data_IF_127250046005
#
_entry.id   IF_127250046005
#
_cell.length_a   1.000
_cell.length_b   1.000
_cell.length_c   1.000
_cell.angle_alpha   90.00
_cell.angle_beta   90.00
_cell.angle_gamma   90.00
#
_symmetry.space_group_name_H-M   'P 1'
#
loop_
_entity.id
_entity.type
_entity.pdbx_description
1 polymer ?
#
# COMPACT_ATOMS: atom_id res chain seq x y z
N UNK A 1 19.21 -8.89 71.32
CA UNK A 1 20.45 -7.79 70.89
C UNK A 1 19.63 -8.29 69.39
N UNK A 2 19.17 -7.62 68.17
CA UNK A 2 18.34 -8.22 67.55
C UNK A 2 19.12 -8.26 66.12
N UNK A 3 18.90 -9.15 65.45
CA UNK A 3 19.17 -9.41 63.98
C UNK A 3 18.44 -9.37 62.98
N UNK A 4 18.06 -7.58 62.39
CA UNK A 4 17.85 -7.66 61.41
C UNK A 4 17.55 -8.12 60.28
N UNK A 5 16.18 -8.28 59.76
CA UNK A 5 15.64 -8.87 58.60
C UNK A 5 16.52 -8.11 57.16
N UNK A 6 17.03 -8.58 56.50
CA UNK A 6 17.36 -7.90 55.12
C UNK A 6 16.59 -8.21 53.93
N UNK A 7 15.53 -7.74 54.33
CA UNK A 7 14.62 -7.01 52.85
C UNK A 7 15.63 -6.45 51.83
N UNK A 8 15.53 -7.45 50.96
CA UNK A 8 15.94 -7.27 49.94
C UNK A 8 15.17 -6.75 48.88
N UNK A 9 14.81 -5.42 48.90
CA UNK A 9 13.65 -4.64 47.70
C UNK A 9 14.08 -5.22 46.66
N UNK A 10 12.82 -5.32 45.73
CA UNK A 10 12.62 -5.61 44.26
C UNK A 10 12.68 -4.06 43.94
N UNK A 11 13.94 -3.82 43.33
CA UNK A 11 13.59 -2.70 42.18
C UNK A 11 13.08 -2.98 41.16
N UNK A 12 11.54 -2.01 40.92
CA UNK A 12 10.72 -1.91 39.86
C UNK A 12 11.67 -2.22 38.43
N UNK A 13 11.63 -3.06 37.78
CA UNK A 13 11.83 -2.80 36.08
C UNK A 13 11.25 -1.61 35.85
N UNK A 14 12.07 -0.74 35.89
CA UNK A 14 11.81 0.45 34.97
C UNK A 14 11.87 0.37 33.51
N UNK A 15 10.90 -0.25 33.22
CA UNK A 15 9.81 -0.32 31.86
C UNK A 15 10.27 1.24 30.94
N UNK A 16 11.39 1.18 30.06
CA UNK A 16 11.71 2.61 29.42
C UNK A 16 12.12 1.89 28.18
N UNK A 17 11.45 1.35 27.49
CA UNK A 17 12.04 1.34 25.88
C UNK A 17 10.76 1.36 24.67
N UNK A 18 9.34 1.51 25.11
CA UNK A 18 8.18 1.93 23.88
C UNK A 18 8.18 2.97 23.17
N UNK A 19 8.13 3.78 23.92
CA UNK A 19 7.12 5.11 23.09
C UNK A 19 7.63 4.96 21.52
N UNK A 20 8.86 4.51 21.49
CA UNK A 20 9.78 5.50 19.83
C UNK A 20 10.03 4.11 19.15
N UNK A 21 9.54 2.89 19.29
CA UNK A 21 9.24 2.05 18.29
C UNK A 21 7.63 2.01 18.04
N UNK A 22 6.96 2.04 18.67
CA UNK A 22 4.71 2.54 18.39
C UNK A 22 5.12 3.43 17.44
N UNK A 23 6.16 5.02 17.73
CA UNK A 23 5.89 5.99 17.00
C UNK A 23 6.13 5.75 15.73
N UNK A 24 7.00 4.84 15.40
CA UNK A 24 7.47 4.62 13.79
C UNK A 24 6.94 3.66 13.67
N UNK A 25 6.21 2.25 14.32
CA UNK A 25 5.23 1.70 13.51
C UNK A 25 4.06 2.40 13.18
N UNK A 26 3.36 3.61 14.15
CA UNK A 26 2.44 4.36 13.70
C UNK A 26 2.58 5.27 12.13
N UNK A 27 3.83 5.81 12.19
CA UNK A 27 4.32 6.32 11.23
C UNK A 27 4.20 5.55 9.50
N UNK A 28 5.10 4.44 9.93
CA UNK A 28 4.59 3.51 8.70
C UNK A 28 3.38 3.13 8.31
N UNK A 29 2.58 2.57 9.27
CA UNK A 29 1.20 2.14 9.31
C UNK A 29 0.04 3.29 8.44
N UNK A 30 0.62 4.90 8.76
CA UNK A 30 -0.13 5.86 8.21
C UNK A 30 0.48 5.56 6.60
N UNK A 31 1.81 5.78 6.22
CA UNK A 31 2.07 5.61 4.99
C UNK A 31 1.18 4.93 3.90
N UNK A 32 1.45 3.46 4.73
CA UNK A 32 0.66 2.77 4.23
C UNK A 32 -0.69 2.75 3.84
N UNK A 33 -1.61 3.49 4.76
CA UNK A 33 -2.89 3.78 4.62
C UNK A 33 -2.97 4.70 3.61
N UNK A 34 -1.63 5.84 3.57
CA UNK A 34 -2.13 7.18 2.48
C UNK A 34 -1.99 6.31 0.67
N UNK A 35 -0.92 4.69 0.68
CA UNK A 35 -1.09 4.20 -0.63
C UNK A 35 -2.65 3.42 -0.86
N UNK A 36 -2.72 3.41 0.39
CA UNK A 36 -4.82 2.24 -0.29
C UNK A 36 -5.53 3.59 -0.12
N UNK A 37 -5.33 4.89 0.38
CA UNK A 37 -6.23 5.97 0.32
C UNK A 37 -6.14 6.63 -1.02
N UNK A 38 -5.21 6.40 -1.90
CA UNK A 38 -5.20 6.66 -3.24
C UNK A 38 -6.65 5.73 -4.00
N UNK A 39 -6.43 4.90 -3.87
CA UNK A 39 -6.92 4.01 -4.58
C UNK A 39 -9.18 4.36 -4.77
N UNK A 40 -9.10 5.37 -3.18
CA UNK A 40 -10.34 5.55 -3.12
C UNK A 40 -10.69 7.37 -3.71
N UNK A 41 -9.74 7.95 -4.34
CA UNK A 41 -9.71 8.39 -5.14
C UNK A 41 -11.25 8.69 -5.84
N UNK A 42 -12.56 9.74 -5.91
CA UNK A 42 -13.23 9.63 -7.07
C UNK A 42 -13.16 9.96 -8.22
N UNK A 43 -13.70 9.72 -9.02
CA UNK A 43 -13.70 10.31 -10.48
C UNK A 43 -13.99 11.99 -10.96
N UNK A 44 -12.83 12.25 -10.85
CA UNK A 44 -12.96 13.65 -11.06
C UNK A 44 -12.89 13.79 -12.54
N UNK A 45 -13.87 14.80 -12.47
CA UNK A 45 -13.67 15.51 -14.26
C UNK A 45 -12.95 16.27 -14.78
N UNK A 46 -11.65 15.34 -15.13
CA UNK A 46 -10.65 16.04 -15.23
C UNK A 46 -10.17 15.22 -16.37
N UNK A 47 -9.41 15.94 -17.55
CA UNK A 47 -9.21 14.59 -18.62
C UNK A 47 -8.47 13.62 -18.83
N UNK A 48 -7.46 13.68 -17.95
CA UNK A 48 -6.66 12.34 -17.23
C UNK A 48 -7.06 11.63 -16.02
N UNK A 49 -8.00 11.09 -15.53
CA UNK A 49 -7.84 10.77 -14.06
C UNK A 49 -7.22 9.99 -14.15
N UNK A 50 -6.49 9.15 -14.87
CA UNK A 50 -5.31 8.09 -14.64
C UNK A 50 -4.18 8.63 -14.01
N UNK A 51 -3.31 9.97 -14.79
CA UNK A 51 -2.74 10.59 -14.50
C UNK A 51 -2.88 11.03 -12.69
N UNK A 52 -3.75 11.60 -12.41
CA UNK A 52 -3.69 11.76 -10.74
C UNK A 52 -3.41 10.81 -9.67
N UNK A 53 -3.69 10.07 -10.10
CA UNK A 53 -3.70 8.40 -9.05
C UNK A 53 -2.17 8.50 -8.79
N UNK A 54 -1.12 8.18 -10.60
CA UNK A 54 0.33 7.80 -10.91
C UNK A 54 0.91 9.16 -9.81
N UNK A 55 0.59 10.48 -10.04
CA UNK A 55 1.05 11.98 -9.66
C UNK A 55 1.13 11.28 -8.18
N UNK A 56 -0.18 11.31 -7.11
CA UNK A 56 -0.35 11.29 -6.07
C UNK A 56 0.76 10.18 -5.64
N UNK A 57 0.36 8.68 -6.71
CA UNK A 57 1.44 7.32 -5.87
C UNK A 57 3.22 8.22 -5.79
N UNK A 58 3.67 8.74 -6.56
CA UNK A 58 4.82 9.10 -6.60
C UNK A 58 5.26 10.23 -5.56
N UNK A 59 4.31 11.19 -5.18
CA UNK A 59 4.53 12.09 -4.35
C UNK A 59 4.43 11.22 -2.50
N UNK A 60 3.68 9.70 -2.55
CA UNK A 60 3.75 9.00 -1.77
C UNK A 60 5.00 8.43 -1.25
N UNK A 61 5.40 7.91 -2.76
CA UNK A 61 7.07 7.36 -2.79
C UNK A 61 7.84 8.23 -2.49
N UNK A 62 8.02 9.58 -2.76
CA UNK A 62 8.69 10.92 -2.69
C UNK A 62 9.21 11.06 -1.02
N UNK A 63 7.93 11.12 -0.36
CA UNK A 63 7.42 10.85 1.07
C UNK A 63 8.00 9.59 1.68
N UNK A 64 7.89 8.88 1.15
CA UNK A 64 8.42 7.42 1.97
C UNK A 64 9.86 7.34 1.92
N UNK A 65 10.50 7.99 1.07
CA UNK A 65 11.91 7.26 0.65
C UNK A 65 12.79 8.57 1.80
N UNK A 66 11.88 9.95 1.74
CA UNK A 66 12.75 10.80 2.90
C UNK A 66 12.77 10.14 4.15
N UNK A 67 11.60 9.52 4.42
CA UNK A 67 11.22 9.03 5.58
C UNK A 67 12.18 7.90 6.31
N UNK A 68 12.61 7.00 4.96
CA UNK A 68 13.28 5.93 5.03
C UNK A 68 15.17 6.24 5.02
N UNK A 69 15.29 7.42 4.48
CA UNK A 69 16.70 7.88 4.59
C UNK A 69 16.94 8.64 5.80
N UNK A 70 16.04 9.19 6.63
CA UNK A 70 16.04 9.90 7.80
C UNK A 70 16.00 8.83 8.98
N UNK A 71 15.61 7.55 8.58
CA UNK A 71 15.55 6.71 9.54
C UNK A 71 16.57 5.25 9.12
N UNK A 72 18.00 5.58 9.95
CA UNK A 72 18.80 4.69 9.76
C UNK A 72 18.77 3.21 10.32
N UNK A 73 17.47 3.25 11.04
CA UNK A 73 17.26 1.92 11.34
C UNK A 73 16.64 1.00 10.63
N UNK A 74 16.08 1.49 9.64
CA UNK A 74 14.81 1.03 8.77
C UNK A 74 16.18 0.65 7.28
N UNK A 75 17.62 1.31 6.91
CA UNK A 75 18.55 0.45 6.22
C UNK A 75 19.62 -0.26 7.00
N UNK A 76 19.08 -1.27 6.94
CA UNK A 76 20.13 -2.41 7.34
C UNK A 76 20.56 -2.78 6.04
N UNK A 77 21.73 -2.92 5.27
CA UNK A 77 22.10 -3.78 4.33
C UNK A 77 21.78 -4.64 4.30
N UNK A 78 21.69 -5.59 5.14
CA UNK A 78 21.74 -7.00 5.04
C UNK A 78 20.12 -7.42 4.64
N UNK A 79 19.06 -6.48 4.83
CA UNK A 79 17.76 -6.65 4.78
C UNK A 79 17.71 -6.43 3.30
N UNK A 80 17.94 -5.39 3.22
CA UNK A 80 17.87 -4.83 1.42
C UNK A 80 18.54 -5.59 0.86
N UNK A 81 19.53 -6.42 0.81
CA UNK A 81 20.25 -6.98 -0.05
C UNK A 81 19.61 -8.55 0.12
N UNK A 82 19.01 -9.15 1.05
CA UNK A 82 18.16 -10.09 0.89
C UNK A 82 16.74 -10.16 -0.18
N UNK A 83 16.09 -8.97 0.51
CA UNK A 83 15.08 -8.06 -0.17
C UNK A 83 14.96 -8.10 -1.38
N UNK A 84 16.32 -7.54 -2.45
CA UNK A 84 16.48 -7.65 -3.64
C UNK A 84 16.54 -9.13 -4.43
N UNK A 85 17.43 -9.59 -3.27
CA UNK A 85 17.70 -11.35 -3.74
C UNK A 85 16.57 -11.85 -4.08
N UNK A 86 15.64 -11.62 -3.14
CA UNK A 86 14.25 -12.67 -3.43
C UNK A 86 13.91 -13.00 -5.00
N UNK A 87 13.36 -13.79 -5.44
CA UNK A 87 12.96 -14.10 -6.82
C UNK A 87 11.87 -13.70 -7.44
N UNK A 88 10.93 -13.01 -6.56
CA UNK A 88 10.16 -11.87 -6.85
C UNK A 88 10.52 -10.44 -7.21
N UNK A 89 11.69 -10.22 -6.53
CA UNK A 89 12.27 -8.57 -6.79
C UNK A 89 13.04 -8.81 -7.84
N UNK A 90 13.83 -10.43 -8.54
CA UNK A 90 14.88 -10.39 -9.30
C UNK A 90 13.97 -10.46 -10.86
N UNK A 91 12.88 -10.54 -10.53
CA UNK A 91 12.03 -10.92 -11.97
C UNK A 91 11.54 -9.63 -12.24
N UNK A 92 11.01 -8.89 -11.01
CA UNK A 92 10.70 -7.11 -11.22
C UNK A 92 11.19 -6.57 -11.89
N UNK A 93 12.70 -6.79 -11.31
CA UNK A 93 13.91 -5.80 -12.29
C UNK A 93 14.39 -6.28 -13.15
N UNK A 94 14.16 -7.56 -13.74
CA UNK A 94 14.78 -8.16 -14.52
C UNK A 94 13.26 -7.50 -15.73
N UNK A 95 11.88 -7.36 -15.61
CA UNK A 95 11.14 -6.31 -16.23
C UNK A 95 11.16 -5.75 -16.25
N UNK A 96 11.70 -4.54 -15.64
CA UNK A 96 11.87 -3.34 -15.82
C UNK A 96 13.11 -3.15 -16.73
N UNK A 97 13.91 -3.49 -16.73
CA UNK A 97 15.37 -3.50 -16.98
C UNK A 97 14.66 -3.65 -19.05
N UNK A 98 14.27 -5.01 -19.01
CA UNK A 98 13.48 -5.47 -20.54
C UNK A 98 12.15 -4.28 -21.50
N UNK A 99 11.63 -3.40 -20.43
CA UNK A 99 10.74 -2.77 -20.43
C UNK A 99 11.61 -1.54 -21.03
N UNK A 100 12.43 -1.09 -20.37
CA UNK A 100 13.45 0.36 -20.62
C UNK A 100 14.16 -0.08 -22.07
N UNK A 101 14.47 -1.42 -22.03
CA UNK A 101 15.00 -1.58 -23.40
C UNK A 101 13.81 -1.14 -24.75
N UNK A 102 12.94 -1.71 -24.51
CA UNK A 102 11.61 -1.46 -25.31
C UNK A 102 11.55 -0.36 -25.57
N UNK A 103 12.09 0.88 -24.67
CA UNK A 103 11.43 2.48 -25.15
C UNK A 103 12.38 2.53 -26.30
N UNK A 104 13.76 2.13 -26.92
CA UNK A 104 14.55 2.22 -27.82
C UNK A 104 13.74 1.92 -29.27
N UNK A 105 12.88 1.12 -29.04
CA UNK A 105 12.27 0.19 -30.18
C UNK A 105 10.41 0.73 -30.69
N UNK A 106 10.14 1.88 -29.20
CA UNK A 106 8.92 2.49 -29.19
C UNK A 106 8.15 2.80 -30.44
N UNK A 107 7.23 2.77 -30.81
CA UNK A 107 6.09 3.90 -32.04
C UNK A 107 6.92 5.05 -31.52
N UNK A 108 5.71 5.00 -30.75
CA UNK A 108 5.35 6.43 -29.71
C UNK A 108 6.64 6.16 -28.72
N UNK A 109 8.05 7.55 -28.67
CA UNK A 109 8.47 7.24 -27.24
C UNK A 109 8.20 8.15 -26.27
N UNK A 110 7.14 8.86 -26.50
CA UNK A 110 6.91 9.72 -25.86
C UNK A 110 5.10 9.06 -24.64
N UNK A 111 4.49 8.52 -25.53
CA UNK A 111 3.84 7.38 -24.98
C UNK A 111 4.48 6.64 -24.03
N UNK A 112 5.60 5.73 -24.54
CA UNK A 112 6.63 4.97 -24.15
C UNK A 112 7.14 5.19 -22.92
N UNK A 113 8.09 7.02 -22.69
CA UNK A 113 8.42 7.52 -21.17
C UNK A 113 6.90 7.42 -20.69
N UNK A 114 6.19 7.70 -21.23
CA UNK A 114 5.21 7.97 -19.69
C UNK A 114 4.94 6.49 -18.70
N UNK A 115 4.42 5.54 -19.85
CA UNK A 115 3.84 4.00 -19.30
C UNK A 115 5.53 3.93 -18.55
N UNK A 116 6.52 3.87 -18.92
CA UNK A 116 7.75 3.26 -18.68
C UNK A 116 8.02 3.79 -17.08
N UNK A 117 7.47 5.58 -16.89
CA UNK A 117 7.29 6.13 -15.52
C UNK A 117 6.61 5.41 -14.72
N UNK A 118 5.24 5.53 -15.06
CA UNK A 118 4.26 4.54 -14.69
C UNK A 118 4.81 3.27 -13.84
N UNK A 119 5.50 2.35 -14.75
CA UNK A 119 6.14 1.40 -13.97
C UNK A 119 7.63 1.12 -13.26
N UNK A 120 8.17 2.53 -13.30
CA UNK A 120 9.03 3.04 -12.56
C UNK A 120 8.62 3.37 -11.00
N UNK A 121 7.31 3.84 -11.00
CA UNK A 121 6.72 4.09 -9.95
C UNK A 121 6.23 3.36 -9.01
N UNK A 122 5.63 2.28 -9.84
CA UNK A 122 5.15 0.63 -9.29
C UNK A 122 6.40 0.23 -8.85
N UNK A 123 7.65 -0.10 -8.98
CA UNK A 123 8.58 -0.71 -8.41
C UNK A 123 8.92 -0.12 -7.81
N UNK A 124 8.99 1.29 -7.54
CA UNK A 124 9.62 2.17 -6.19
C UNK A 124 8.42 1.65 -5.50
N UNK A 125 6.85 1.70 -5.65
CA UNK A 125 6.32 1.32 -4.58
C UNK A 125 6.46 0.04 -3.84
N UNK A 126 6.49 -1.13 -4.76
CA UNK A 126 7.28 -2.51 -4.46
C UNK A 126 8.11 -2.11 -3.58
N UNK A 127 9.11 -1.65 -3.65
CA UNK A 127 10.70 -1.40 -2.84
C UNK A 127 10.27 -0.81 -1.13
N UNK A 128 9.60 0.21 -1.60
CA UNK A 128 9.28 1.03 -0.37
C UNK A 128 8.49 0.54 0.64
N UNK A 129 7.09 -0.31 -0.09
CA UNK A 129 6.62 -1.04 0.90
C UNK A 129 7.27 -2.43 1.66
N UNK A 130 7.98 -2.69 0.91
CA UNK A 130 8.50 -4.18 1.04
C UNK A 130 9.50 -3.46 2.48
N UNK A 131 10.33 -2.45 2.52
CA UNK A 131 11.50 -1.87 2.90
C UNK A 131 10.77 -1.67 4.45
N UNK A 132 9.45 -1.08 4.01
CA UNK A 132 8.67 -0.62 5.31
C UNK A 132 7.87 -1.70 6.13
N UNK A 133 7.78 -2.46 5.99
CA UNK A 133 7.42 -3.80 6.49
C UNK A 133 8.39 -4.83 6.66
N UNK A 134 9.53 -4.49 6.89
CA UNK A 134 10.26 -5.43 7.56
C UNK A 134 10.83 -5.51 8.68
N UNK A 135 10.73 -6.86 8.95
CA UNK A 135 9.94 -6.91 10.90
C UNK A 135 9.08 -5.89 11.34
N UNK A 136 8.35 -5.12 10.36
CA UNK A 136 7.10 -5.11 11.08
C UNK A 136 6.09 -5.78 10.72
N UNK A 137 6.19 -7.51 10.92
CA UNK A 137 4.98 -8.39 10.33
C UNK A 137 3.48 -7.95 11.56
N UNK A 138 3.40 -7.87 12.42
CA UNK A 138 2.36 -7.21 13.30
C UNK A 138 1.94 -5.90 12.86
N UNK A 139 2.23 -5.23 12.13
CA UNK A 139 1.73 -4.16 11.30
C UNK A 139 0.38 -4.45 10.07
N UNK A 140 0.51 -5.85 10.07
CA UNK A 140 -0.21 -6.42 8.53
C UNK A 140 -1.73 -6.60 9.29
N UNK A 141 -1.93 -6.61 10.43
CA UNK A 141 -3.20 -7.18 11.37
C UNK A 141 -3.66 -5.46 11.20
N UNK A 142 -3.30 -4.44 11.43
CA UNK A 142 -3.83 -2.87 11.16
C UNK A 142 -4.16 -2.48 9.55
N UNK A 143 -2.86 -2.97 8.82
CA UNK A 143 -3.39 -2.86 7.25
C UNK A 143 -4.51 -3.95 6.74
N UNK A 144 -4.35 -4.96 7.12
CA UNK A 144 -5.67 -5.36 6.84
C UNK A 144 -7.09 -5.56 7.30
N UNK A 145 -7.15 -4.63 8.60
CA UNK A 145 -8.24 -4.08 9.11
C UNK A 145 -8.43 -2.67 8.43
N UNK A 146 -7.72 -1.93 7.84
CA UNK A 146 -7.82 -0.51 6.63
C UNK A 146 -8.50 -1.06 5.22
N UNK A 147 -7.70 -1.95 4.76
CA UNK A 147 -7.86 -2.58 3.80
C UNK A 147 -9.62 -3.45 3.89
N UNK A 148 -9.60 -4.04 4.79
CA UNK A 148 -11.23 -4.41 4.92
C UNK A 148 -12.15 -3.15 5.05
N UNK A 149 -12.24 -2.12 5.83
CA UNK A 149 -12.43 -0.66 5.78
C UNK A 149 -13.22 -0.30 4.64
N UNK A 150 -11.69 -0.05 4.02
CA UNK A 150 -11.64 0.37 2.96
C UNK A 150 -12.85 -0.21 1.59
N UNK A 151 -12.63 -1.50 1.43
CA UNK A 151 -13.20 -2.61 0.65
C UNK A 151 -14.78 -2.44 1.15
N UNK A 152 -15.18 -2.77 2.31
CA UNK A 152 -16.80 -2.47 3.21
C UNK A 152 -16.99 -1.36 2.56
N UNK A 153 -16.77 0.01 2.54
CA UNK A 153 -17.06 0.69 2.06
C UNK A 153 -17.25 1.19 0.55
N UNK A 154 -16.30 0.40 -0.29
CA UNK A 154 -16.57 0.60 -1.38
C UNK A 154 -17.38 -0.53 -2.43
N UNK A 155 -18.19 -1.53 -1.27
CA UNK A 155 -18.60 -2.70 -1.99
C UNK A 155 -20.30 -2.09 -1.21
N UNK A 156 -20.25 -0.90 -0.22
CA UNK A 156 -21.65 -0.61 0.61
C UNK A 156 -21.94 0.89 -0.44
N UNK A 157 -21.48 1.44 -0.97
CA UNK A 157 -21.42 2.55 -2.24
C UNK A 157 -21.59 1.55 -2.88
N UNK A 158 -21.21 0.25 -3.95
CA UNK A 158 -21.67 -0.24 -5.38
C UNK A 158 -23.13 -0.82 -5.11
N UNK A 159 -23.31 -1.09 -3.87
CA UNK A 159 -24.69 -2.19 -3.77
C UNK A 159 -25.81 -0.86 -3.81
N UNK A 160 -25.43 0.07 -2.93
CA UNK A 160 -26.27 1.18 -2.86
C UNK A 160 -26.60 1.79 -4.33
N UNK A 161 -25.57 2.21 -5.16
CA UNK A 161 -25.84 2.55 -6.60
C UNK A 161 -26.25 1.91 -7.37
N UNK A 162 -26.00 0.41 -7.26
CA UNK A 162 -26.67 -0.82 -8.22
C UNK A 162 -28.44 -0.22 -7.89
N UNK A 163 -28.36 -0.77 -6.42
CA UNK A 163 -30.33 -0.37 -5.69
C UNK A 163 -31.13 0.85 -6.19
N UNK A 164 -30.05 1.94 -6.10
CA UNK A 164 -30.65 3.44 -6.75
C UNK A 164 -31.05 3.59 -8.14
N UNK A 165 -30.33 2.54 -9.16
CA UNK A 165 -30.52 2.69 -10.47
C UNK A 165 -30.98 1.50 -11.31
N UNK A 166 -31.67 0.30 -10.61
CA UNK A 166 -32.25 -0.55 -11.09
C UNK A 166 -33.73 0.00 -10.96
N UNK A 167 -33.89 -0.37 -12.19
CA UNK A 167 -35.30 -0.49 -12.44
C UNK A 167 -35.50 0.86 -12.96
N UNK A 168 -34.43 1.75 -13.10
CA UNK A 168 -34.36 3.14 -14.17
C UNK A 168 -33.75 3.21 -15.12
N UNK A 169 -32.54 2.73 -15.13
CA UNK A 169 -31.56 2.63 -16.04
C UNK A 169 -31.49 0.97 -17.12
N UNK A 170 -31.37 0.56 -18.07
CA UNK A 170 -31.23 -0.92 -18.97
C UNK A 170 -30.55 -1.28 -17.98
N UNK A 171 -30.52 -2.84 -17.67
CA UNK A 171 -29.59 -3.53 -17.16
C UNK A 171 -28.10 -3.79 -17.47
N UNK A 172 -27.74 -3.65 -18.67
CA UNK A 172 -26.52 -3.66 -19.19
C UNK A 172 -25.69 -2.04 -19.32
N UNK A 173 -26.24 -0.72 -18.81
CA UNK A 173 -25.77 -0.08 -18.98
C UNK A 173 -25.64 0.51 -17.64
N UNK A 174 -26.30 -0.37 -16.39
CA UNK A 174 -26.73 0.00 -14.92
C UNK A 174 -24.99 -1.11 -14.52
N UNK A 175 -24.83 -2.07 -15.18
CA UNK A 175 -23.53 -2.96 -14.44
C UNK A 175 -22.54 -2.28 -15.23
N UNK A 176 -22.31 -1.46 -16.89
CA UNK A 176 -21.27 -1.25 -17.31
C UNK A 176 -21.29 -0.34 -16.10
N UNK A 177 -22.10 0.53 -15.64
CA UNK A 177 -21.92 2.16 -14.81
C UNK A 177 -20.88 1.49 -13.32
N UNK A 178 -21.14 0.38 -13.03
CA UNK A 178 -20.87 0.09 -11.67
C UNK A 178 -18.92 -0.10 -11.69
N UNK A 179 -18.14 0.41 -12.21
CA UNK A 179 -17.02 1.02 -11.91
C UNK A 179 -16.13 1.42 -11.32
N UNK A 180 -16.99 1.61 -9.74
CA UNK A 180 -16.39 2.43 -8.89
C UNK A 180 -15.10 3.53 -9.43
N UNK A 181 -14.12 3.59 -8.75
CA UNK A 181 -13.28 4.57 -8.83
C UNK A 181 -12.53 4.22 -10.26
N UNK A 182 -12.30 2.88 -10.03
CA UNK A 182 -11.17 2.53 -11.22
C UNK A 182 -11.50 2.57 -12.44
N UNK A 183 -12.36 3.45 -13.31
CA UNK A 183 -13.07 3.51 -14.17
C UNK A 183 -13.23 2.48 -15.46
N UNK A 184 -12.86 1.55 -14.75
CA UNK A 184 -13.44 -0.20 -15.32
C UNK A 184 -14.01 -1.20 -14.24
N UNK A 185 -15.25 -1.55 -14.68
CA UNK A 185 -15.77 -2.85 -13.64
C UNK A 185 -14.89 -3.91 -13.86
N UNK A 186 -13.88 -4.18 -14.39
CA UNK A 186 -13.31 -5.86 -14.80
C UNK A 186 -12.05 -5.67 -13.37
N UNK A 187 -11.33 -4.03 -13.78
CA UNK A 187 -10.37 -3.92 -12.88
C UNK A 187 -10.79 -3.51 -11.24
N UNK A 188 -12.27 -3.02 -11.28
CA UNK A 188 -12.77 -2.91 -10.02
C UNK A 188 -12.99 -4.41 -9.23
N UNK A 189 -13.27 -5.02 -9.71
CA UNK A 189 -13.47 -6.06 -9.56
C UNK A 189 -12.75 -7.41 -9.49
N UNK A 190 -11.43 -6.74 -9.76
CA UNK A 190 -9.94 -7.97 -9.79
C UNK A 190 -9.57 -6.72 -8.38
N UNK A 191 -9.72 -5.26 -7.80
CA UNK A 191 -9.29 -5.22 -6.50
C UNK A 191 -10.12 -6.13 -5.65
N UNK A 192 -10.95 -6.29 -5.91
CA UNK A 192 -11.67 -6.96 -4.67
C UNK A 192 -11.47 -8.42 -4.22
N UNK A 193 -11.36 -9.06 -5.16
CA UNK A 193 -10.58 -10.68 -5.32
C UNK A 193 -9.62 -10.55 -4.09
N UNK A 194 -8.40 -8.83 -5.14
CA UNK A 194 -7.12 -8.96 -4.64
C UNK A 194 -7.70 -8.70 -2.46
N UNK A 195 -8.75 -8.23 -2.33
CA UNK A 195 -8.81 -7.68 -0.61
C UNK A 195 -9.47 -8.95 0.17
N UNK A 196 -9.93 -9.89 -0.63
CA UNK A 196 -10.24 -10.90 0.06
C UNK A 196 -9.19 -11.37 0.90
N UNK A 197 -8.18 -12.06 0.77
CA UNK A 197 -7.64 -12.65 1.70
C UNK A 197 -7.37 -12.01 3.00
N UNK A 198 -7.05 -10.56 3.20
CA UNK A 198 -7.08 -9.50 3.99
C UNK A 198 -8.44 -9.43 4.57
N UNK A 199 -9.55 -9.64 4.55
CA UNK A 199 -11.26 -9.37 4.87
C UNK A 199 -10.56 -10.74 5.86
N UNK A 200 -10.37 -12.14 4.97
CA UNK A 200 -10.45 -13.62 5.65
C UNK A 200 -10.10 -13.47 7.00
N UNK A 201 -8.35 -12.81 6.84
CA UNK A 201 -7.49 -12.87 7.87
C UNK A 201 -7.56 -11.91 8.84
N UNK A 202 -8.61 -11.05 8.98
CA UNK A 202 -9.64 -10.11 10.26
C UNK A 202 -10.35 -10.72 10.99
N UNK A 203 -11.06 -11.55 10.28
CA UNK A 203 -12.19 -12.72 11.00
C UNK A 203 -11.63 -13.70 11.56
N UNK A 204 -10.35 -14.04 10.70
CA UNK A 204 -10.26 -15.53 11.80
C UNK A 204 -8.24 -15.72 12.23
#
# INVERSE_FOLDING_TARGET
MSKRDNKKTLNPIIEVSDSSSDANNLVVTIIIALYLLIECLPKLQLQDQMGIHWLLLSIVNAISLIYIFSSKSLIDNRFLTNYLKNGISIVYIIFFIIAGISLFVAINPVEGIVVYSRLFTSILCFLIIGILLINRIQLLKNIALIITIIAAFQAFETVTMFYREVGKTPIDTLIYNLQGTSGNKNIFAAAFVIKIPFIIYCIF
#
